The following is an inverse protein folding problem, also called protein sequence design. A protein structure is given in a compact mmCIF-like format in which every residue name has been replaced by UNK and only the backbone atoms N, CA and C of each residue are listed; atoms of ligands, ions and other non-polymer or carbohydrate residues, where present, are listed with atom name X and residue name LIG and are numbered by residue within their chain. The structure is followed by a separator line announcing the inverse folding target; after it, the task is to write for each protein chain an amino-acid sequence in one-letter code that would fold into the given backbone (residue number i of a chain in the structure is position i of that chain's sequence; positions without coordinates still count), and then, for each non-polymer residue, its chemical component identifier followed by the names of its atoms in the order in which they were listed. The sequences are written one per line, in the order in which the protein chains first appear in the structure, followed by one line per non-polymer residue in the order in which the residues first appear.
data_IF_978252561281
#
_entry.id   IF_978252561281
#
_cell.length_a   1.000
_cell.length_b   1.000
_cell.length_c   1.000
_cell.angle_alpha   90.00
_cell.angle_beta   90.00
_cell.angle_gamma   90.00
#
_symmetry.space_group_name_H-M   'P 1'
#
loop_
_entity.id
_entity.type
_entity.pdbx_description
1 polymer ?
#
# COMPACT_ATOMS: atom_id res chain seq x y z
N UNK A 1 2.60 14.70 18.30
CA UNK A 1 3.02 13.32 18.85
C UNK A 1 4.50 12.81 18.74
N UNK A 2 4.42 11.75 18.98
CA UNK A 2 6.19 11.35 19.17
C UNK A 2 6.61 11.85 17.79
N UNK A 3 7.88 12.51 17.81
CA UNK A 3 8.25 13.11 16.15
C UNK A 3 9.08 12.22 15.35
N UNK A 4 8.90 10.50 15.73
CA UNK A 4 10.07 10.27 15.64
C UNK A 4 8.62 8.76 15.22
N UNK A 5 7.41 8.67 15.61
CA UNK A 5 5.95 8.35 15.58
C UNK A 5 5.99 8.87 13.87
N UNK A 6 5.84 10.17 13.88
CA UNK A 6 5.51 10.79 12.90
C UNK A 6 5.90 10.79 11.79
N UNK A 7 7.34 10.54 11.86
CA UNK A 7 8.43 10.56 10.38
C UNK A 7 8.08 8.52 10.33
N UNK A 8 8.05 7.80 11.27
CA UNK A 8 7.44 6.37 10.66
C UNK A 8 6.23 6.29 9.97
N UNK A 9 5.24 7.25 10.28
CA UNK A 9 3.96 7.35 9.55
C UNK A 9 4.28 7.83 8.21
N UNK A 10 5.06 8.88 7.84
CA UNK A 10 5.30 9.77 6.60
C UNK A 10 5.84 8.52 5.91
N UNK A 11 7.31 7.90 6.42
CA UNK A 11 8.09 6.54 5.67
C UNK A 11 6.58 5.26 5.43
N UNK A 12 5.70 4.77 6.02
CA UNK A 12 4.93 4.04 5.71
C UNK A 12 3.91 4.69 4.48
N UNK A 13 3.37 5.98 4.71
CA UNK A 13 2.87 6.42 3.76
C UNK A 13 3.00 6.39 1.89
N UNK A 14 4.93 6.78 2.47
CA UNK A 14 5.80 6.61 0.84
C UNK A 14 5.89 5.36 0.61
N UNK A 15 5.99 4.31 1.14
CA UNK A 15 6.15 2.85 1.06
C UNK A 15 4.43 2.55 0.57
N UNK A 16 3.63 2.77 1.03
CA UNK A 16 2.02 2.55 0.22
C UNK A 16 2.35 3.21 -0.79
N UNK A 17 2.51 4.43 -1.27
CA UNK A 17 2.92 5.08 -2.92
C UNK A 17 4.03 4.16 -3.72
N UNK A 18 5.07 4.02 -3.20
CA UNK A 18 5.69 3.18 -3.98
C UNK A 18 5.18 1.53 -4.17
N UNK A 19 4.28 0.87 -3.67
CA UNK A 19 3.73 -0.08 -3.53
C UNK A 19 2.87 0.11 -4.57
N UNK A 20 1.92 1.11 -4.52
CA UNK A 20 0.90 1.57 -5.75
C UNK A 20 1.32 1.58 -7.27
N UNK A 21 2.55 2.26 -7.12
CA UNK A 21 3.00 2.23 -8.14
C UNK A 21 3.32 1.38 -9.19
N UNK A 22 4.25 0.35 -8.50
CA UNK A 22 4.39 -0.58 -8.71
C UNK A 22 3.24 -1.49 -9.46
N UNK A 23 2.22 -2.06 -8.40
CA UNK A 23 1.06 -2.40 -8.68
C UNK A 23 0.47 -1.87 -10.07
N UNK A 24 0.80 -0.65 -10.15
CA UNK A 24 0.39 0.08 -11.62
C UNK A 24 0.84 -0.42 -12.59
N UNK A 25 2.39 -0.36 -12.63
CA UNK A 25 3.04 -0.82 -13.25
C UNK A 25 3.36 -2.61 -14.14
N UNK A 26 2.88 -3.33 -13.28
CA UNK A 26 2.32 -4.74 -13.11
C UNK A 26 1.39 -4.83 -14.04
N UNK A 27 -0.18 -3.86 -13.60
CA UNK A 27 -1.00 -4.14 -14.35
C UNK A 27 -0.72 -3.66 -16.03
N UNK A 28 0.10 -2.62 -16.02
CA UNK A 28 0.79 -1.70 -17.41
C UNK A 28 1.05 -3.25 -18.32
N UNK A 29 2.38 -3.99 -17.70
CA UNK A 29 2.69 -5.05 -18.52
C UNK A 29 2.02 -5.96 -18.89
N UNK A 30 1.10 -6.13 -18.09
CA UNK A 30 -0.04 -7.36 -18.23
C UNK A 30 -1.17 -7.27 -18.87
N UNK A 31 -1.36 -5.64 -19.74
CA UNK A 31 -2.28 -5.10 -20.51
C UNK A 31 -1.42 -5.17 -22.00
N UNK A 32 -0.22 -4.48 -21.50
CA UNK A 32 0.93 -4.82 -22.96
C UNK A 32 1.23 -6.51 -23.61
N UNK A 33 1.28 -7.41 -22.56
CA UNK A 33 1.56 -8.27 -22.77
C UNK A 33 0.17 -9.63 -23.97
N UNK A 34 -0.67 -9.15 -22.85
CA UNK A 34 -2.21 -9.81 -23.16
C UNK A 34 -3.27 -8.99 -23.19
N UNK A 35 -3.65 -7.83 -23.93
CA UNK A 35 -4.19 -6.63 -24.44
C UNK A 35 -5.68 -6.96 -23.68
N UNK A 36 -6.51 -7.61 -24.53
CA UNK A 36 -7.99 -7.64 -23.62
C UNK A 36 -8.37 -8.63 -22.59
N UNK A 37 -7.33 -9.94 -22.90
CA UNK A 37 -7.76 -10.64 -22.13
C UNK A 37 -6.34 -10.61 -21.22
N UNK A 38 -5.84 -9.50 -20.69
CA UNK A 38 -5.05 -9.06 -19.56
C UNK A 38 -5.75 -9.55 -18.10
N UNK A 39 -5.56 -10.88 -17.48
CA UNK A 39 -5.88 -10.95 -16.26
C UNK A 39 -4.80 -10.43 -15.24
N UNK A 40 -5.47 -9.81 -14.14
CA UNK A 40 -4.96 -9.50 -12.80
C UNK A 40 -3.72 -10.33 -12.25
N UNK A 41 -2.48 -9.77 -12.37
CA UNK A 41 -1.28 -10.85 -12.04
C UNK A 41 -1.55 -10.62 -10.63
N UNK A 42 -1.02 -12.26 -10.17
CA UNK A 42 -0.51 -12.64 -8.55
C UNK A 42 0.42 -11.69 -8.03
N UNK A 43 1.23 -10.73 -8.93
CA UNK A 43 2.09 -10.13 -8.45
C UNK A 43 1.36 -8.74 -7.71
N UNK A 44 0.51 -8.26 -8.72
CA UNK A 44 -0.38 -7.59 -8.62
C UNK A 44 -1.20 -7.75 -7.15
N UNK A 45 -1.79 -8.78 -7.23
CA UNK A 45 -3.10 -8.94 -6.10
C UNK A 45 -2.18 -8.91 -4.91
N UNK A 46 -0.58 -9.27 -4.63
CA UNK A 46 0.10 -9.53 -3.61
C UNK A 46 0.61 -8.27 -3.38
N UNK A 47 0.79 -7.21 -4.43
CA UNK A 47 1.30 -5.36 -3.82
C UNK A 47 0.04 -5.27 -3.18
N UNK A 48 -0.88 -4.76 -3.86
CA UNK A 48 -2.20 -4.64 -3.52
C UNK A 48 -2.70 -4.80 -2.00
N UNK A 49 -2.42 -6.27 -1.12
CA UNK A 49 -2.61 -6.75 -0.31
C UNK A 49 -1.58 -5.81 0.67
N UNK A 50 -0.21 -5.88 0.50
CA UNK A 50 0.85 -5.51 0.99
C UNK A 50 0.54 -3.96 1.65
N UNK A 51 -0.12 -2.88 0.18
CA UNK A 51 -0.37 -1.51 0.54
C UNK A 51 -1.29 -1.49 1.33
N UNK A 52 -2.65 -2.48 1.36
CA UNK A 52 -3.42 -2.37 2.48
C UNK A 52 -3.14 -2.45 3.82
N UNK A 53 -2.00 -3.71 4.19
CA UNK A 53 -1.23 -3.90 5.48
C UNK A 53 -0.73 -2.83 5.80
N UNK A 54 -0.31 -2.19 5.05
CA UNK A 54 1.15 -1.09 5.37
C UNK A 54 -0.29 0.49 5.67
N UNK A 55 -1.22 0.96 4.83
CA UNK A 55 -2.43 0.92 5.10
C UNK A 55 -2.84 1.34 6.50
N UNK A 56 -3.03 0.26 7.08
CA UNK A 56 -4.02 -0.20 8.10
C UNK A 56 -2.44 0.11 9.47
N UNK A 57 -1.13 -0.11 9.24
CA UNK A 57 -0.33 0.30 10.02
C UNK A 57 -0.28 1.82 10.07
N UNK A 58 0.15 2.84 9.34
CA UNK A 58 -0.10 3.83 9.22
C UNK A 58 -1.23 4.82 10.20
N UNK A 59 -2.49 3.96 9.51
CA UNK A 59 -4.23 4.61 10.58
C UNK A 59 -4.05 3.84 12.17
N UNK A 60 -3.24 2.80 12.41
CA UNK A 60 -3.18 1.99 13.83
C UNK A 60 -2.19 3.11 14.12
N UNK A 61 -1.59 3.46 14.05
CA UNK A 61 0.22 4.62 14.55
C UNK A 61 -0.52 6.04 14.01
N UNK A 62 -1.38 6.02 13.86
CA UNK A 62 -1.36 7.43 13.68
C UNK A 62 -3.22 8.09 14.51
N UNK A 63 -3.72 6.99 14.95
CA UNK A 63 -4.68 7.25 15.80
C UNK A 63 -3.77 7.40 17.30
N UNK A 64 -4.21 8.17 17.76
CA UNK A 64 -3.44 8.66 19.42
C UNK A 64 -4.20 7.42 20.13
N UNK A 65 -3.83 7.83 21.47
CA UNK A 65 -3.70 6.96 22.50
C UNK A 65 -4.99 5.96 22.79
N UNK A 66 -6.17 6.86 22.47
CA UNK A 66 -7.16 6.92 23.08
C UNK A 66 -8.62 5.85 21.89
N UNK A 67 -8.02 5.96 20.26
CA UNK A 67 -8.60 5.23 19.31
C UNK A 67 -8.31 4.20 18.89
N UNK A 68 -7.93 3.15 19.79
CA UNK A 68 -8.40 1.61 19.84
C UNK A 68 -9.56 1.02 20.46
N UNK A 69 -10.75 1.01 20.02
CA UNK A 69 -12.06 0.43 20.01
C UNK A 69 -12.21 -0.39 18.85
N UNK A 70 -11.71 -1.74 19.50
CA UNK A 70 -12.48 -2.59 18.11
C UNK A 70 -13.48 -3.16 18.55
#
# INVERSE_FOLDING_TARGET
MDESLEDLCDRLREISDELADLGMSVLQEAIDSDGAEAKRPELEKRLSRARRAVEKATAILSQGPESTVI
#
